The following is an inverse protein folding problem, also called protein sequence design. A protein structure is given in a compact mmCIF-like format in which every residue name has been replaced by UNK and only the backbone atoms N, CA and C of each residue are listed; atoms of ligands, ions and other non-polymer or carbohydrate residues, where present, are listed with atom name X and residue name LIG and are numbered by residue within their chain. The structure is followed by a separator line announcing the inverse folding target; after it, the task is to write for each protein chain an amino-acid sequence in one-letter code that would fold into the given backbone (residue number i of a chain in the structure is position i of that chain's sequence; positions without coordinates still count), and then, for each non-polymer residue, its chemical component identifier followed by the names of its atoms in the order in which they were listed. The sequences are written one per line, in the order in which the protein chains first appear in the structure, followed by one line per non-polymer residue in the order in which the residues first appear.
data_IF_769399451485
#
_entry.id   IF_769399451485
#
_cell.length_a   1.000
_cell.length_b   1.000
_cell.length_c   1.000
_cell.angle_alpha   90.00
_cell.angle_beta   90.00
_cell.angle_gamma   90.00
#
_symmetry.space_group_name_H-M   'P 1'
#
loop_
_entity.id
_entity.type
_entity.pdbx_description
1 polymer ?
#
# COMPACT_ATOMS: atom_id res chain seq x y z
N UNK A 1 2.15 -1.13 15.97
CA UNK A 1 2.75 0.24 16.70
C UNK A 1 2.57 1.31 16.09
N UNK A 2 2.42 1.07 14.35
CA UNK A 2 2.47 2.49 13.87
C UNK A 2 1.32 3.47 13.62
N UNK A 3 0.28 3.62 14.38
CA UNK A 3 -0.86 4.38 14.17
C UNK A 3 -1.11 5.53 15.38
N UNK A 4 -0.16 5.70 16.59
CA UNK A 4 -0.35 6.70 17.27
C UNK A 4 0.54 7.31 17.07
N UNK A 5 1.89 6.80 16.29
CA UNK A 5 2.88 8.16 16.30
C UNK A 5 2.86 8.88 14.75
N UNK A 6 1.63 8.74 13.96
CA UNK A 6 1.61 9.01 12.79
C UNK A 6 0.27 10.31 12.43
N UNK A 7 -0.72 10.33 13.57
CA UNK A 7 -1.62 10.92 13.78
C UNK A 7 -1.17 12.40 13.41
N UNK A 8 -1.57 12.94 12.80
CA UNK A 8 -0.63 14.50 12.83
C UNK A 8 0.34 14.75 11.84
N UNK A 9 1.27 13.92 11.04
CA UNK A 9 2.09 13.75 10.47
C UNK A 9 1.56 13.25 8.89
N UNK A 10 1.87 14.89 8.34
CA UNK A 10 1.32 14.99 7.08
C UNK A 10 2.16 14.34 6.06
N UNK A 11 1.97 12.58 6.13
CA UNK A 11 2.49 11.76 5.60
C UNK A 11 2.34 11.91 3.51
N UNK A 12 3.82 11.58 2.98
CA UNK A 12 3.76 11.68 0.98
C UNK A 12 2.69 10.36 1.42
N UNK A 13 1.98 11.18 -0.23
CA UNK A 13 0.45 10.21 0.06
C UNK A 13 1.43 8.68 -0.58
N UNK A 14 1.92 8.18 -1.45
CA UNK A 14 2.78 6.93 -1.28
C UNK A 14 3.20 6.34 -0.68
N UNK A 15 3.20 7.08 0.84
CA UNK A 15 3.66 5.98 1.75
C UNK A 15 2.58 5.84 2.87
N UNK A 16 1.33 6.72 2.70
CA UNK A 16 0.03 6.36 3.70
C UNK A 16 -0.37 5.29 2.36
N UNK A 17 -0.23 5.13 1.35
CA UNK A 17 -1.42 4.24 0.86
C UNK A 17 -0.34 2.84 0.85
N UNK A 18 1.29 2.82 0.91
CA UNK A 18 1.93 1.47 0.93
C UNK A 18 1.40 1.27 1.78
N UNK A 19 1.54 1.72 3.36
CA UNK A 19 1.21 0.98 4.54
C UNK A 19 -0.12 0.60 4.10
N UNK A 20 -1.52 1.44 4.40
CA UNK A 20 -2.97 0.87 4.21
C UNK A 20 -3.11 -0.58 3.15
N UNK A 21 -2.27 -0.27 2.17
CA UNK A 21 -2.53 -1.43 1.55
C UNK A 21 -1.89 -2.52 2.24
N UNK A 22 -0.25 -2.70 2.81
CA UNK A 22 0.33 -3.66 3.13
C UNK A 22 0.17 -3.96 4.21
N UNK A 23 0.14 -3.55 5.55
CA UNK A 23 -0.80 -4.13 6.84
C UNK A 23 -2.31 -4.55 6.56
N UNK A 24 -3.66 -4.22 5.58
CA UNK A 24 -4.60 -4.49 5.64
C UNK A 24 -3.84 -6.04 4.81
N UNK A 25 -3.31 -6.23 3.90
CA UNK A 25 -2.64 -7.74 3.28
C UNK A 25 -2.27 -8.63 4.20
N UNK A 26 -1.47 -7.71 5.10
CA UNK A 26 -0.68 -8.72 6.46
C UNK A 26 -1.67 -8.91 7.29
N UNK A 27 -3.22 -8.26 7.53
CA UNK A 27 -3.75 -9.20 8.35
C UNK A 27 -4.99 -9.88 7.70
N UNK A 28 -5.20 -9.74 6.68
CA UNK A 28 -5.67 -11.04 5.56
C UNK A 28 -7.37 -11.53 6.56
N UNK A 29 -7.75 -10.40 6.72
CA UNK A 29 -9.19 -10.35 7.47
C UNK A 29 -10.40 -11.20 6.68
N UNK A 30 -10.17 -11.07 5.58
CA UNK A 30 -11.09 -11.94 4.80
C UNK A 30 -11.04 -13.09 4.37
N UNK A 31 -12.15 -13.96 3.69
CA UNK A 31 -11.67 -15.51 3.46
C UNK A 31 -11.49 -15.15 1.38
N UNK A 32 -11.98 -14.09 0.80
CA UNK A 32 -11.40 -13.58 -0.35
C UNK A 32 -11.68 -12.70 -1.05
N UNK A 33 -10.72 -11.69 -1.58
CA UNK A 33 -10.87 -10.37 -2.27
C UNK A 33 -9.79 -9.15 -1.03
N UNK A 34 -9.17 -10.11 -0.31
CA UNK A 34 -8.15 -8.97 0.82
C UNK A 34 -7.14 -8.30 -0.26
N UNK A 35 -6.73 -8.72 -1.73
CA UNK A 35 -5.67 -7.70 -2.56
C UNK A 35 -6.61 -7.22 -3.29
N UNK A 36 -8.24 -7.48 -3.42
CA UNK A 36 -8.77 -6.23 -4.23
C UNK A 36 -8.87 -4.55 -3.33
N UNK A 37 -9.33 -5.21 -1.78
CA UNK A 37 -9.44 -4.08 -0.80
C UNK A 37 -7.89 -3.85 -0.26
N UNK A 38 -7.15 -4.12 -0.43
CA UNK A 38 -5.64 -3.76 -0.38
C UNK A 38 -5.31 -2.53 -1.31
N UNK A 39 -5.62 -2.85 -2.79
CA UNK A 39 -5.60 -1.84 -3.29
C UNK A 39 -6.64 -0.72 -3.67
N UNK A 40 -7.71 -1.17 -3.08
CA UNK A 40 -9.08 0.37 -2.86
C UNK A 40 -8.64 1.14 -1.86
N UNK A 41 -7.78 0.43 -0.77
CA UNK A 41 -7.08 1.56 0.21
C UNK A 41 -6.27 2.51 0.12
N UNK A 42 -4.93 1.68 -1.14
CA UNK A 42 -3.98 2.42 -1.89
C UNK A 42 -4.72 3.58 -2.25
N UNK A 43 -5.78 3.15 -3.49
CA UNK A 43 -5.96 4.10 -4.21
C UNK A 43 -7.09 5.50 -3.29
N UNK A 44 -7.87 4.91 -1.73
CA UNK A 44 -8.38 5.55 -1.41
C UNK A 44 -6.85 6.95 -0.90
N UNK A 45 -6.14 6.51 -0.51
CA UNK A 45 -5.02 6.95 0.07
C UNK A 45 -4.54 8.79 -0.71
N UNK A 46 -4.31 8.17 -1.89
CA UNK A 46 -4.04 9.05 -3.30
C UNK A 46 -5.25 9.76 -2.70
N UNK A 47 -6.53 9.62 -3.57
CA UNK A 47 -7.69 10.36 -3.90
C UNK A 47 -7.99 11.08 -2.75
N UNK A 48 -7.73 11.11 -1.43
CA UNK A 48 -7.90 11.79 -0.37
C UNK A 48 -6.70 12.84 -0.35
N UNK A 49 -5.58 12.22 -1.12
CA UNK A 49 -5.03 13.49 -1.36
C UNK A 49 -4.99 14.51 -2.59
N UNK A 50 -5.76 14.48 -3.16
CA UNK A 50 -6.46 15.37 -4.50
C UNK A 50 -4.92 15.01 -5.33
N UNK A 51 -4.59 13.27 -5.46
CA UNK A 51 -3.74 13.09 -6.25
C UNK A 51 -4.16 11.84 -7.38
N UNK A 52 -3.19 11.92 -8.19
CA UNK A 52 -3.87 10.57 -9.29
C UNK A 52 -3.51 9.15 -8.83
N UNK A 53 -4.94 8.41 -9.05
CA UNK A 53 -4.83 7.31 -8.21
C UNK A 53 -3.36 6.12 -9.72
N UNK A 54 -2.63 5.48 -8.44
CA UNK A 54 -2.10 4.59 -9.43
C UNK A 54 -2.48 3.18 -10.00
N UNK A 55 -2.46 3.04 -11.21
CA UNK A 55 -3.29 1.54 -11.92
C UNK A 55 -2.09 0.95 -11.79
N UNK A 56 -2.52 -0.53 -11.03
CA UNK A 56 -2.16 -1.64 -10.91
C UNK A 56 -2.22 -2.56 -12.38
N UNK A 57 -1.61 -2.72 -13.26
CA UNK A 57 -1.70 -3.32 -14.36
C UNK A 57 -1.17 -4.44 -14.88
N UNK A 58 -1.45 -5.38 -15.39
CA UNK A 58 -1.12 -6.73 -15.31
C UNK A 58 -0.06 -7.22 -16.12
N UNK A 59 0.59 -5.98 -17.08
CA UNK A 59 1.91 -5.79 -17.14
C UNK A 59 3.13 -5.81 -16.55
N UNK A 60 2.35 -4.57 -15.00
CA UNK A 60 3.67 -4.39 -13.92
C UNK A 60 3.43 -5.72 -12.69
N UNK A 61 2.29 -6.46 -13.03
CA UNK A 61 2.39 -7.64 -11.50
C UNK A 61 3.17 -8.28 -11.09
N UNK A 62 4.63 -8.63 -11.83
CA UNK A 62 5.81 -9.43 -11.00
C UNK A 62 6.48 -8.30 -10.73
N UNK A 63 6.67 -6.87 -10.99
CA UNK A 63 7.34 -6.21 -10.19
C UNK A 63 6.68 -5.40 -8.44
N UNK A 64 5.41 -5.46 -8.86
CA UNK A 64 4.40 -5.44 -7.37
C UNK A 64 4.51 -6.30 -6.85
N UNK A 65 4.56 -7.86 -7.10
CA UNK A 65 4.68 -8.99 -6.19
C UNK A 65 6.53 -8.67 -5.26
N UNK A 66 7.54 -8.54 -6.56
CA UNK A 66 8.73 -8.55 -5.87
C UNK A 66 8.53 -7.48 -4.70
N UNK A 67 7.95 -6.31 -5.00
CA UNK A 67 8.14 -4.95 -3.89
C UNK A 67 6.94 -5.15 -2.85
N UNK A 68 6.56 -6.10 -2.83
CA UNK A 68 5.44 -6.56 -1.64
C UNK A 68 6.75 -7.96 -0.70
N UNK A 69 6.95 -8.87 -1.47
CA UNK A 69 8.09 -9.50 -1.01
C UNK A 69 9.25 -9.13 -0.21
N UNK A 70 9.89 -7.51 -1.01
CA UNK A 70 10.54 -7.15 -0.54
C UNK A 70 10.11 -6.30 1.28
N UNK A 71 8.90 -5.68 1.38
CA UNK A 71 8.42 -5.26 1.75
C UNK A 71 7.87 -6.40 3.27
N UNK A 72 7.52 -7.39 3.21
CA UNK A 72 7.59 -8.29 3.58
C UNK A 72 8.86 -9.10 4.58
N UNK A 73 10.40 -8.38 3.76
CA UNK A 73 11.43 -8.66 4.48
C UNK A 73 12.19 -7.71 5.28
N UNK A 74 11.25 -6.76 5.82
CA UNK A 74 11.74 -5.10 6.42
C UNK A 74 11.96 -4.18 5.36
N UNK A 75 11.89 -5.07 4.26
CA UNK A 75 12.82 -3.37 3.70
C UNK A 75 11.10 -2.35 2.82
N UNK A 76 10.03 -2.20 3.85
CA UNK A 76 9.26 -1.34 3.55
C UNK A 76 9.32 -0.16 2.21
N UNK A 77 10.06 0.59 2.40
CA UNK A 77 10.87 1.53 1.64
C UNK A 77 10.73 1.13 0.25
N UNK A 78 10.48 -0.41 -0.17
CA UNK A 78 10.89 -0.81 -1.23
C UNK A 78 9.24 -0.90 -2.22
N UNK A 79 8.30 -0.95 -1.77
CA UNK A 79 6.57 -0.96 -1.94
C UNK A 79 6.90 0.52 -1.95
N UNK A 80 7.10 1.18 -1.39
CA UNK A 80 6.87 2.93 -1.74
C UNK A 80 7.50 3.51 -2.98
N UNK A 81 8.64 3.13 -3.08
CA UNK A 81 9.09 3.26 -4.33
C UNK A 81 8.23 2.86 -5.32
N UNK A 82 7.78 1.98 -5.36
CA UNK A 82 7.66 0.77 -6.30
C UNK A 82 5.86 1.76 -6.76
N UNK A 83 5.02 2.08 -6.09
CA UNK A 83 3.74 2.82 -6.43
C UNK A 83 4.43 4.16 -7.04
#
# INVERSE_FOLDING_TARGET
MFHEGYAGLDLAPETEAAWLHHEFAHIHPFQDGNGRVSRLLMAYAYAKAGEFVPVMSAARKDGYIVALELADRCDFPAFVRYL
#
